data_IF_754592021502
#
_entry.id   IF_754592021502
#
_cell.length_a   1.000
_cell.length_b   1.000
_cell.length_c   1.000
_cell.angle_alpha   90.00
_cell.angle_beta   90.00
_cell.angle_gamma   90.00
#
_symmetry.space_group_name_H-M   'P 1'
#
loop_
_entity.id
_entity.type
_entity.pdbx_description
1 polymer ?
#
# COMPACT_ATOMS: atom_id res chain seq x y z
N UNK A 1 10.26 24.08 2.81
CA UNK A 1 10.01 23.49 1.90
C UNK A 1 8.55 23.14 1.75
N UNK A 2 7.74 23.47 0.19
CA UNK A 2 6.44 23.47 0.48
C UNK A 2 6.24 21.54 0.26
N UNK A 3 4.82 21.53 0.33
CA UNK A 3 4.41 20.37 0.82
C UNK A 3 4.34 19.70 -1.02
N UNK A 4 4.63 19.94 -1.56
CA UNK A 4 4.78 19.77 -3.06
C UNK A 4 6.25 19.49 -3.69
N UNK A 5 7.11 20.14 -2.71
CA UNK A 5 8.12 19.70 -2.77
C UNK A 5 8.46 18.01 -2.30
N UNK A 6 8.11 18.29 -0.75
CA UNK A 6 7.95 17.19 0.22
C UNK A 6 7.40 15.43 -0.78
N UNK A 7 6.41 15.80 -1.59
CA UNK A 7 6.35 14.84 -2.40
C UNK A 7 7.09 14.59 -3.78
N UNK A 8 7.26 15.58 -4.37
CA UNK A 8 8.44 15.13 -5.33
C UNK A 8 9.71 14.47 -4.81
N UNK A 9 10.26 14.90 -3.70
CA UNK A 9 11.57 14.24 -3.04
C UNK A 9 11.03 13.03 -3.02
N UNK A 10 9.98 12.34 -2.44
CA UNK A 10 9.37 10.72 -1.77
C UNK A 10 9.12 10.29 -3.19
N UNK A 11 8.46 10.81 -4.11
CA UNK A 11 8.64 10.31 -5.66
C UNK A 11 10.15 9.96 -6.08
N UNK A 12 10.64 11.08 -6.00
CA UNK A 12 12.39 10.57 -6.85
C UNK A 12 12.78 9.14 -5.67
N UNK A 13 13.09 9.48 -4.71
CA UNK A 13 13.06 8.32 -4.02
C UNK A 13 12.66 7.04 -4.06
N UNK A 14 11.44 6.97 -3.97
CA UNK A 14 10.49 5.82 -4.94
C UNK A 14 10.77 4.91 -5.83
N UNK A 15 11.13 6.28 -6.99
CA UNK A 15 11.46 5.68 -8.51
C UNK A 15 12.79 5.26 -8.36
N UNK A 16 14.10 5.54 -7.12
CA UNK A 16 15.43 5.33 -7.33
C UNK A 16 15.72 3.85 -6.93
N UNK A 17 14.75 4.01 -5.25
CA UNK A 17 14.41 2.10 -4.91
C UNK A 17 13.91 1.57 -5.74
N UNK A 18 13.09 1.73 -6.57
CA UNK A 18 12.59 0.63 -7.46
C UNK A 18 13.71 -0.09 -8.40
N UNK A 19 14.69 0.47 -8.83
CA UNK A 19 15.30 0.34 -9.73
C UNK A 19 16.20 -0.72 -9.36
N UNK A 20 16.81 -1.00 -8.10
CA UNK A 20 17.35 -2.07 -7.28
C UNK A 20 16.99 -2.63 -6.06
N UNK A 21 15.79 -3.30 -6.34
CA UNK A 21 14.93 -3.66 -5.44
C UNK A 21 15.71 -4.95 -4.26
N UNK A 22 16.86 -5.57 -5.06
CA UNK A 22 17.52 -6.66 -4.51
C UNK A 22 18.31 -5.84 -2.98
N UNK A 23 18.80 -4.68 -3.58
CA UNK A 23 19.62 -3.83 -2.85
C UNK A 23 18.37 -3.49 -1.24
N UNK A 24 17.65 -3.13 -1.48
CA UNK A 24 16.30 -3.08 -0.31
C UNK A 24 15.93 -4.12 0.12
N UNK A 25 16.19 -4.97 1.25
CA UNK A 25 15.44 -5.97 1.47
C UNK A 25 14.26 -5.55 2.45
N UNK A 26 12.95 -6.17 2.09
CA UNK A 26 12.28 -5.54 2.76
C UNK A 26 11.97 -6.11 4.57
N UNK A 27 11.63 -5.12 5.01
CA UNK A 27 11.28 -5.66 6.46
C UNK A 27 10.23 -6.62 7.11
N UNK A 28 10.70 -7.34 7.61
CA UNK A 28 10.43 -8.88 8.12
C UNK A 28 8.72 -8.59 8.34
N UNK A 29 8.33 -7.77 9.49
CA UNK A 29 6.95 -7.42 9.70
C UNK A 29 5.99 -7.26 8.54
N UNK A 30 6.31 -6.54 7.17
CA UNK A 30 6.07 -6.84 5.71
C UNK A 30 5.47 -8.22 5.58
N UNK A 31 6.29 -8.78 5.84
CA UNK A 31 5.95 -10.93 5.29
C UNK A 31 4.65 -11.04 6.23
N UNK A 32 5.03 -10.46 7.49
CA UNK A 32 3.96 -11.09 8.92
C UNK A 32 2.38 -10.50 8.72
N UNK A 33 2.74 -9.33 8.16
CA UNK A 33 1.39 -8.87 8.00
C UNK A 33 0.57 -9.13 6.45
N UNK A 34 1.53 -9.75 5.69
CA UNK A 34 0.51 -10.34 4.06
C UNK A 34 0.30 -11.99 4.49
N UNK A 35 0.91 -12.58 5.87
CA UNK A 35 0.73 -14.12 6.02
C UNK A 35 -0.33 -13.76 6.89
N UNK A 36 -0.61 -12.63 8.15
CA UNK A 36 -2.36 -12.26 8.61
C UNK A 36 -3.20 -12.17 7.89
N UNK A 37 -3.03 -11.04 6.76
CA UNK A 37 -4.36 -11.09 5.99
C UNK A 37 -4.92 -12.45 5.05
N UNK A 38 -3.52 -12.93 4.43
CA UNK A 38 -3.75 -14.06 3.75
C UNK A 38 -4.63 -15.03 4.36
N UNK A 39 -4.34 -15.14 6.00
CA UNK A 39 -5.28 -16.63 7.16
C UNK A 39 -6.39 -15.73 6.90
N UNK A 40 -6.92 -14.25 6.85
CA UNK A 40 -8.50 -13.97 7.58
C UNK A 40 -8.92 -14.23 6.03
N UNK A 41 -8.31 -13.99 5.01
CA UNK A 41 -9.08 -14.38 4.01
C UNK A 41 -9.20 -15.86 4.01
N UNK A 42 -8.17 -16.67 3.90
CA UNK A 42 -8.92 -18.17 3.96
C UNK A 42 -9.68 -18.58 5.12
N UNK A 43 -9.72 -17.65 6.12
CA UNK A 43 -10.84 -18.45 7.38
C UNK A 43 -12.39 -17.40 6.85
N UNK A 44 -12.28 -16.91 5.73
CA UNK A 44 -13.67 -16.03 5.51
C UNK A 44 -14.17 -15.03 6.32
N UNK A 45 -12.43 -14.64 6.96
CA UNK A 45 -13.05 -13.15 7.94
C UNK A 45 -12.63 -11.73 7.21
N UNK A 46 -12.28 -12.01 6.13
CA UNK A 46 -11.62 -11.09 4.56
C UNK A 46 -11.94 -11.35 3.54
N UNK A 47 -12.20 -10.34 2.60
CA UNK A 47 -12.92 -10.33 0.94
C UNK A 47 -11.98 -9.74 0.49
N UNK A 48 -11.53 -10.14 -0.82
CA UNK A 48 -11.28 -8.71 -1.66
C UNK A 48 -12.49 -8.33 -2.06
N UNK A 49 -12.36 -6.40 -2.47
CA UNK A 49 -13.26 -5.90 -2.71
C UNK A 49 -12.42 -5.20 -4.36
N UNK A 50 -13.95 -4.77 -5.08
CA UNK A 50 -13.63 -4.23 -6.12
C UNK A 50 -13.02 -2.54 -6.28
N UNK A 51 -11.96 -2.54 -6.40
CA UNK A 51 -11.02 -0.94 -5.90
C UNK A 51 -11.52 -0.09 -6.28
N UNK A 52 -12.81 0.03 -7.38
CA UNK A 52 -13.70 1.22 -8.56
C UNK A 52 -14.73 1.66 -7.58
N UNK A 53 -15.15 0.22 -6.98
CA UNK A 53 -16.62 0.24 -6.19
C UNK A 53 -16.41 0.50 -4.85
N UNK A 54 -15.38 0.25 -4.20
CA UNK A 54 -14.49 0.84 -2.85
C UNK A 54 -14.42 2.14 -2.99
N UNK A 55 -13.36 2.60 -3.90
CA UNK A 55 -13.77 4.32 -4.06
C UNK A 55 -14.72 5.25 -3.91
N UNK A 56 -16.06 4.62 -4.76
CA UNK A 56 -17.18 5.08 -4.91
C UNK A 56 -18.07 4.89 -3.41
N UNK A 57 -17.46 4.16 -2.54
CA UNK A 57 -18.23 3.90 -0.98
C UNK A 57 -17.03 4.82 -0.36
N UNK A 58 -16.09 5.30 -0.42
CA UNK A 58 -15.19 6.02 0.35
C UNK A 58 -16.14 7.48 0.12
N UNK A 59 -16.04 7.73 -1.60
CA UNK A 59 -16.38 9.38 -1.87
C UNK A 59 -17.62 9.28 -1.14
N UNK A 60 -18.54 8.39 -1.07
CA UNK A 60 -19.91 8.95 -1.09
C UNK A 60 -19.65 9.10 0.07
N UNK A 61 -19.15 8.10 1.23
CA UNK A 61 -18.54 9.15 2.69
C UNK A 61 -18.22 9.76 3.33
N UNK A 62 -17.62 10.52 2.69
CA UNK A 62 -16.41 11.86 2.71
C UNK A 62 -17.17 13.01 2.26
N UNK A 63 -18.57 12.92 1.24
CA UNK A 63 -19.40 13.60 0.90
C UNK A 63 -20.28 14.36 1.53
#
# INVERSE_FOLDING_TARGET
MIIKDKFSTMEILWSNICKEPENYKSPLWHKELLDKREKQIVNGNDVFEDWDDVKKEIWNKVA
#
